data_IF_486924781701
#
_entry.id   IF_486924781701
#
_cell.length_a   1.000
_cell.length_b   1.000
_cell.length_c   1.000
_cell.angle_alpha   90.00
_cell.angle_beta   90.00
_cell.angle_gamma   90.00
#
_symmetry.space_group_name_H-M   'P 1'
#
loop_
_entity.id
_entity.type
_entity.pdbx_description
1 polymer ?
#
# COMPACT_ATOMS: atom_id res chain seq x y z
N UNK A 1 56.54 -22.98 37.54
CA UNK A 1 55.16 -22.62 38.70
C UNK A 1 55.08 -21.21 36.95
N UNK A 2 55.86 -20.76 36.85
CA UNK A 2 55.92 -19.34 36.52
C UNK A 2 55.58 -19.56 34.63
N UNK A 3 56.30 -20.76 34.19
CA UNK A 3 55.78 -21.06 32.28
C UNK A 3 54.35 -21.56 32.76
N UNK A 4 53.70 -22.39 33.58
CA UNK A 4 52.13 -22.64 33.34
C UNK A 4 51.42 -21.53 33.94
N UNK A 5 51.66 -20.62 34.31
CA UNK A 5 50.93 -19.23 34.57
C UNK A 5 51.07 -18.75 33.04
N UNK A 6 52.16 -18.37 33.31
CA UNK A 6 52.14 -17.22 31.65
C UNK A 6 51.34 -17.99 29.91
N UNK A 7 51.05 -19.71 30.28
CA UNK A 7 50.79 -20.53 29.22
C UNK A 7 48.79 -20.26 29.60
N UNK A 8 48.75 -19.71 30.63
CA UNK A 8 46.93 -19.79 31.48
C UNK A 8 46.79 -18.62 31.10
N UNK A 9 47.84 -17.60 31.22
CA UNK A 9 47.55 -16.14 31.00
C UNK A 9 46.97 -16.24 29.23
N UNK A 10 48.29 -16.72 28.47
CA UNK A 10 48.30 -16.70 27.10
C UNK A 10 46.99 -17.14 26.14
N UNK A 11 46.50 -18.58 27.44
CA UNK A 11 45.23 -19.84 26.74
C UNK A 11 44.20 -18.23 27.22
N UNK A 12 43.97 -17.37 28.57
CA UNK A 12 42.71 -16.29 28.73
C UNK A 12 42.82 -15.52 27.81
N UNK A 13 43.91 -15.14 27.09
CA UNK A 13 44.09 -14.30 26.59
C UNK A 13 43.96 -14.37 24.67
N UNK A 14 44.03 -15.21 24.31
CA UNK A 14 43.91 -16.20 23.19
C UNK A 14 42.05 -16.21 23.12
N UNK A 15 41.46 -16.84 23.98
CA UNK A 15 40.24 -16.82 24.40
C UNK A 15 39.14 -15.75 24.60
N UNK A 16 40.47 -14.69 25.17
CA UNK A 16 39.36 -13.38 25.27
C UNK A 16 39.55 -12.80 23.56
N UNK A 17 40.52 -12.99 23.07
CA UNK A 17 40.47 -12.23 21.67
C UNK A 17 39.63 -13.10 20.40
N UNK A 18 39.63 -14.41 20.90
CA UNK A 18 39.01 -15.25 20.13
C UNK A 18 37.46 -15.28 20.62
N UNK A 19 36.92 -14.73 21.64
CA UNK A 19 35.35 -14.18 21.94
C UNK A 19 35.09 -12.69 21.32
N UNK A 20 36.09 -12.04 21.00
CA UNK A 20 35.58 -10.60 20.78
C UNK A 20 35.98 -11.26 19.22
N UNK A 21 36.56 -11.34 18.73
CA UNK A 21 37.00 -11.96 17.55
C UNK A 21 34.99 -12.71 16.76
N UNK A 22 34.67 -13.30 17.38
CA UNK A 22 33.23 -13.99 17.06
C UNK A 22 32.22 -12.69 17.15
N UNK A 23 31.90 -11.83 18.45
CA UNK A 23 31.51 -11.10 18.60
C UNK A 23 31.44 -9.75 17.48
N UNK A 24 32.63 -9.73 16.91
CA UNK A 24 32.52 -8.20 15.97
C UNK A 24 32.17 -9.11 14.37
N UNK A 25 32.46 -10.41 14.53
CA UNK A 25 31.88 -11.17 13.38
C UNK A 25 30.58 -11.07 13.14
N UNK A 26 30.09 -11.45 14.64
CA UNK A 26 28.35 -11.55 14.47
C UNK A 26 27.60 -10.50 14.35
N UNK A 27 28.25 -9.44 14.94
CA UNK A 27 27.94 -7.74 15.41
C UNK A 27 28.19 -7.24 13.66
N UNK A 28 29.01 -7.71 12.88
CA UNK A 28 29.20 -7.53 11.54
C UNK A 28 28.16 -8.25 10.64
N UNK A 29 27.65 -9.38 11.04
CA UNK A 29 26.47 -9.89 9.86
C UNK A 29 25.08 -9.72 10.23
N UNK A 30 24.98 -9.50 11.79
CA UNK A 30 23.50 -8.94 12.37
C UNK A 30 22.88 -7.24 11.43
N UNK A 31 24.52 -6.20 11.47
CA UNK A 31 24.62 -5.65 10.96
C UNK A 31 23.70 -5.31 9.16
N UNK A 32 24.97 -6.34 8.53
CA UNK A 32 24.51 -6.71 7.20
C UNK A 32 22.52 -7.55 6.91
N UNK A 33 22.67 -8.42 7.39
CA UNK A 33 21.14 -8.62 7.72
C UNK A 33 20.06 -7.61 7.61
N UNK A 34 20.23 -6.97 9.28
CA UNK A 34 19.41 -5.68 8.72
C UNK A 34 19.33 -4.41 7.51
N UNK A 35 20.74 -3.90 7.59
CA UNK A 35 20.70 -3.07 6.40
C UNK A 35 20.11 -3.69 5.03
N UNK A 36 20.42 -5.31 4.54
CA UNK A 36 19.61 -5.92 3.44
C UNK A 36 18.20 -5.91 3.98
N UNK A 37 17.46 -6.13 4.93
CA UNK A 37 16.06 -6.25 5.25
C UNK A 37 15.37 -4.80 5.42
N UNK A 38 16.45 -3.72 5.56
CA UNK A 38 15.86 -2.50 6.00
C UNK A 38 15.76 -1.77 4.00
N UNK A 39 16.49 -2.24 2.84
CA UNK A 39 16.68 -1.96 1.47
C UNK A 39 15.53 -2.63 0.92
N UNK A 40 15.21 -3.80 1.41
CA UNK A 40 13.85 -4.83 1.20
C UNK A 40 12.61 -3.91 1.65
N UNK A 41 12.66 -3.61 2.20
CA UNK A 41 11.34 -2.70 3.18
C UNK A 41 11.27 -1.73 2.35
N UNK A 42 11.99 -0.64 2.02
CA UNK A 42 11.82 0.38 1.36
C UNK A 42 11.71 0.09 -0.49
N UNK A 43 12.67 -0.97 -0.69
CA UNK A 43 11.78 -1.33 -2.30
C UNK A 43 10.59 -1.53 -1.87
N UNK A 44 9.63 -2.64 -1.22
CA UNK A 44 8.65 -3.06 -1.29
C UNK A 44 7.54 -1.70 -1.28
N UNK A 45 8.17 -0.56 -0.20
CA UNK A 45 7.24 0.13 0.25
C UNK A 45 7.12 1.10 -0.94
N UNK A 46 8.06 1.31 -1.73
CA UNK A 46 8.73 2.37 -3.03
C UNK A 46 7.44 1.40 -4.23
N UNK A 47 7.32 0.23 -4.34
CA UNK A 47 6.70 -0.48 -4.74
C UNK A 47 4.92 -0.31 -4.84
N UNK A 48 4.93 -0.42 -3.75
CA UNK A 48 3.05 -0.32 -3.29
C UNK A 48 2.94 1.15 -3.61
N UNK A 49 3.90 2.27 -3.52
CA UNK A 49 3.71 3.87 -3.54
C UNK A 49 3.63 3.57 -5.53
N UNK A 50 4.32 3.15 -6.16
CA UNK A 50 4.22 2.81 -7.93
C UNK A 50 2.86 2.50 -7.86
N UNK A 51 2.35 1.27 -7.38
CA UNK A 51 1.26 0.46 -8.07
C UNK A 51 -0.13 1.63 -7.84
N UNK A 52 0.22 2.27 -6.10
CA UNK A 52 -1.12 3.03 -5.51
C UNK A 52 -1.41 4.12 -6.96
N UNK A 53 0.36 5.11 -7.02
CA UNK A 53 0.08 5.89 -8.49
C UNK A 53 -0.93 5.47 -9.62
N UNK A 54 -0.53 4.38 -10.21
CA UNK A 54 -0.70 3.85 -11.14
C UNK A 54 -2.27 3.45 -11.31
N UNK A 55 -2.77 2.98 -10.37
CA UNK A 55 -4.01 2.42 -9.96
C UNK A 55 -4.65 4.06 -10.06
N UNK A 56 -4.17 4.96 -9.57
CA UNK A 56 -5.06 6.73 -9.51
C UNK A 56 -4.99 6.70 -11.06
N UNK A 57 -4.15 6.69 -11.30
CA UNK A 57 -4.05 7.08 -13.03
C UNK A 57 -5.05 6.56 -14.04
N UNK A 58 -4.92 5.44 -13.74
CA UNK A 58 -5.58 4.37 -14.46
C UNK A 58 -7.32 5.01 -14.42
N UNK A 59 -7.64 4.81 -13.21
CA UNK A 59 -8.78 5.14 -12.65
C UNK A 59 -9.01 6.92 -12.79
N UNK A 60 -8.85 7.33 -13.17
CA UNK A 60 -8.90 9.54 -13.24
C UNK A 60 -8.71 9.33 -15.10
N UNK A 61 -7.65 8.53 -15.52
CA UNK A 61 -7.94 8.36 -17.09
C UNK A 61 -9.28 7.51 -17.70
N UNK A 62 -10.11 6.72 -16.82
CA UNK A 62 -11.38 6.15 -17.02
C UNK A 62 -12.75 7.43 -16.39
N UNK A 63 -12.53 7.96 -15.60
CA UNK A 63 -13.03 9.19 -15.12
C UNK A 63 -13.41 10.00 -16.38
N UNK A 64 -12.15 10.63 -16.86
CA UNK A 64 -12.19 11.60 -17.93
C UNK A 64 -12.30 11.01 -18.95
N UNK A 65 -11.97 9.69 -19.34
CA UNK A 65 -12.83 9.35 -20.60
C UNK A 65 -14.23 8.95 -20.70
N UNK A 66 -14.90 8.56 -19.97
CA UNK A 66 -16.50 7.91 -19.35
C UNK A 66 -17.16 9.75 -19.56
N UNK A 67 -16.30 10.77 -18.72
CA UNK A 67 -16.97 11.97 -18.83
C UNK A 67 -17.03 12.83 -20.11
N UNK A 68 -15.91 12.85 -21.00
CA UNK A 68 -15.94 13.43 -21.97
C UNK A 68 -17.00 12.37 -23.16
N UNK A 69 -17.28 11.16 -23.14
CA UNK A 69 -18.24 10.29 -24.01
C UNK A 69 -19.70 10.86 -23.39
N UNK A 70 -19.73 10.99 -22.59
CA UNK A 70 -21.32 11.57 -21.87
C UNK A 70 -21.13 13.25 -22.27
N UNK A 71 -20.63 13.76 -22.41
CA UNK A 71 -20.55 15.54 -22.62
C UNK A 71 -20.66 15.34 -24.41
N UNK A 72 -20.14 14.31 -25.28
CA UNK A 72 -20.29 14.24 -26.54
C UNK A 72 -21.93 13.51 -26.74
N UNK A 73 -22.04 12.96 -26.25
CA UNK A 73 -23.69 12.27 -26.53
C UNK A 73 -24.78 13.61 -25.93
N UNK A 74 -23.88 14.23 -25.23
CA UNK A 74 -25.14 14.99 -24.22
C UNK A 74 -24.95 16.51 -25.52
N UNK A 75 -23.87 16.61 -26.17
CA UNK A 75 -24.29 17.50 -27.34
C UNK A 75 -24.83 16.90 -28.87
N UNK A 76 -24.58 15.59 -29.17
CA UNK A 76 -25.56 15.10 -30.28
C UNK A 76 -26.85 14.69 -29.83
N UNK A 77 -27.21 14.56 -28.77
CA UNK A 77 -28.85 14.12 -28.30
C UNK A 77 -29.20 16.11 -28.73
N UNK A 78 -28.83 16.94 -27.89
CA UNK A 78 -29.05 18.85 -28.16
C UNK A 78 -28.97 18.70 -29.75
N UNK A 79 -28.14 18.52 -30.27
CA UNK A 79 -28.00 18.77 -32.03
C UNK A 79 -29.40 18.17 -32.44
N UNK A 80 -29.63 16.80 -32.27
CA UNK A 80 -30.75 15.86 -32.60
C UNK A 80 -31.55 17.10 -32.16
N UNK A 81 -32.12 17.25 -30.92
CA UNK A 81 -33.48 17.96 -30.45
C UNK A 81 -33.39 18.90 -31.45
N UNK A 82 -32.74 20.10 -31.27
CA UNK A 82 -32.64 21.44 -32.43
C UNK A 82 -32.84 20.81 -33.76
N UNK A 83 -32.36 19.60 -34.39
CA UNK A 83 -32.83 19.45 -35.79
C UNK A 83 -34.42 18.97 -36.13
N UNK A 84 -34.65 18.67 -35.23
CA UNK A 84 -35.94 17.87 -34.83
C UNK A 84 -37.41 18.98 -34.63
N UNK A 85 -36.58 20.01 -33.69
CA UNK A 85 -37.58 21.11 -33.29
C UNK A 85 -38.45 21.83 -34.36
N UNK A 86 -38.15 22.13 -35.56
CA UNK A 86 -39.37 22.78 -36.45
C UNK A 86 -40.29 21.73 -36.77
N UNK A 87 -39.97 20.48 -36.91
CA UNK A 87 -41.34 19.57 -37.15
C UNK A 87 -41.91 19.28 -36.17
N UNK A 88 -41.02 19.00 -34.51
CA UNK A 88 -42.49 19.01 -33.88
C UNK A 88 -43.17 20.52 -33.69
N UNK A 89 -42.89 21.51 -33.69
CA UNK A 89 -43.79 22.94 -33.35
C UNK A 89 -44.44 22.79 -34.49
N UNK A 90 -44.50 22.55 -35.72
CA UNK A 90 -45.23 22.30 -37.21
C UNK A 90 -46.37 21.18 -36.42
N UNK A 91 -45.77 19.98 -36.17
CA UNK A 91 -46.76 19.10 -35.54
C UNK A 91 -47.96 19.52 -34.71
N UNK A 92 -47.45 20.17 -33.97
CA UNK A 92 -48.17 21.47 -32.83
C UNK A 92 -49.36 22.07 -33.27
N UNK A 93 -49.14 22.95 -34.12
CA UNK A 93 -49.77 24.23 -34.80
C UNK A 93 -49.18 25.10 -34.31
N UNK A 94 -48.17 25.29 -33.33
CA UNK A 94 -47.20 26.52 -32.89
C UNK A 94 -46.00 26.98 -34.15
N UNK A 95 -46.10 28.31 -34.30
CA UNK A 95 -45.41 28.95 -35.33
C UNK A 95 -44.99 30.61 -34.24
N UNK A 96 -44.13 31.07 -35.25
CA UNK A 96 -43.56 32.36 -34.33
C UNK A 96 -42.78 32.25 -33.10
N UNK A 97 -42.64 33.15 -32.27
CA UNK A 97 -41.95 33.31 -30.96
C UNK A 97 -41.80 32.02 -30.13
N UNK A 98 -42.30 31.00 -30.54
CA UNK A 98 -42.55 30.00 -29.33
C UNK A 98 -40.85 29.02 -29.57
N UNK A 99 -40.78 29.07 -30.80
CA UNK A 99 -39.40 28.83 -31.31
C UNK A 99 -38.27 28.81 -30.55
N UNK A 100 -38.16 30.26 -30.57
CA UNK A 100 -37.29 30.56 -29.56
C UNK A 100 -36.93 30.40 -28.54
N UNK A 101 -38.11 30.68 -27.22
CA UNK A 101 -38.46 29.94 -25.91
C UNK A 101 -37.79 28.34 -26.33
N UNK A 102 -38.04 27.65 -27.37
CA UNK A 102 -38.17 26.47 -26.90
C UNK A 102 -36.65 25.75 -27.50
N UNK A 103 -36.04 26.86 -28.12
CA UNK A 103 -34.13 26.40 -28.16
C UNK A 103 -33.28 27.67 -27.21
N UNK A 104 -33.84 28.25 -26.57
CA UNK A 104 -33.39 28.81 -25.03
C UNK A 104 -33.32 27.50 -24.03
N UNK A 105 -34.64 26.84 -23.93
CA UNK A 105 -34.72 25.90 -23.05
C UNK A 105 -33.86 24.69 -23.53
N UNK A 106 -33.79 24.45 -24.28
CA UNK A 106 -32.61 23.18 -24.38
C UNK A 106 -31.76 23.25 -24.73
N UNK A 107 -31.10 24.75 -24.95
CA UNK A 107 -29.66 25.40 -24.78
C UNK A 107 -29.56 25.05 -23.13
N UNK A 108 -30.54 25.92 -22.51
CA UNK A 108 -30.21 25.92 -20.66
C UNK A 108 -30.31 24.27 -20.44
N UNK A 109 -31.27 23.78 -20.77
CA UNK A 109 -30.67 21.74 -20.49
C UNK A 109 -29.79 21.20 -20.91
N UNK A 110 -29.45 21.96 -22.08
CA UNK A 110 -28.00 21.04 -22.50
C UNK A 110 -26.92 21.79 -21.57
N UNK A 111 -26.55 23.20 -21.36
CA UNK A 111 -26.00 23.28 -20.11
C UNK A 111 -26.17 22.87 -18.91
N UNK A 112 -26.90 22.64 -18.51
CA UNK A 112 -27.39 22.00 -17.39
C UNK A 112 -26.88 20.68 -16.92
N UNK A 113 -27.42 19.86 -17.96
CA UNK A 113 -26.58 18.29 -18.17
C UNK A 113 -25.07 18.29 -18.04
N UNK A 114 -24.50 19.02 -18.99
CA UNK A 114 -22.47 19.75 -19.26
C UNK A 114 -22.38 19.82 -17.51
N UNK A 115 -22.81 20.90 -16.57
CA UNK A 115 -22.61 20.74 -15.33
C UNK A 115 -22.50 19.76 -14.92
N UNK A 116 -23.87 18.98 -14.50
CA UNK A 116 -24.19 17.71 -13.98
C UNK A 116 -22.95 16.55 -14.47
N UNK A 117 -22.69 16.58 -15.87
CA UNK A 117 -21.25 15.77 -16.16
C UNK A 117 -19.65 16.36 -15.54
N UNK A 118 -19.73 17.29 -15.41
CA UNK A 118 -18.55 17.97 -15.04
C UNK A 118 -18.20 17.87 -13.39
N UNK A 119 -19.83 18.54 -12.36
CA UNK A 119 -19.56 17.99 -11.25
C UNK A 119 -19.19 16.74 -10.61
N UNK A 120 -20.12 15.85 -11.64
CA UNK A 120 -19.89 14.29 -11.39
C UNK A 120 -18.47 13.44 -12.00
N UNK A 121 -17.61 14.54 -12.63
CA UNK A 121 -16.43 13.47 -13.15
C UNK A 121 -15.43 14.32 -11.83
N UNK A 122 -15.26 15.80 -11.60
CA UNK A 122 -14.38 16.01 -10.60
C UNK A 122 -14.68 15.73 -8.71
N UNK A 123 -16.22 15.62 -8.59
CA UNK A 123 -16.51 14.34 -7.44
C UNK A 123 -15.63 12.94 -7.67
N UNK A 124 -16.01 12.69 -8.59
CA UNK A 124 -15.24 11.48 -8.91
C UNK A 124 -13.47 10.97 -8.98
N UNK A 125 -12.75 12.20 -9.54
CA UNK A 125 -11.79 12.27 -9.39
C UNK A 125 -11.30 12.93 -8.22
N UNK A 126 -11.81 13.35 -6.84
CA UNK A 126 -11.51 13.95 -5.98
C UNK A 126 -11.73 12.47 -4.54
N UNK A 127 -12.82 11.98 -5.00
CA UNK A 127 -12.86 10.62 -4.23
C UNK A 127 -11.60 9.77 -4.78
N UNK A 128 -11.26 9.30 -5.95
CA UNK A 128 -9.97 8.63 -6.24
C UNK A 128 -9.07 9.06 -5.43
N UNK A 129 -8.44 10.76 -5.22
CA UNK A 129 -7.93 11.24 -4.48
C UNK A 129 -7.38 11.25 -3.35
N UNK A 130 -8.57 11.13 -2.80
CA UNK A 130 -8.67 10.38 -0.99
C UNK A 130 -8.42 9.25 -0.61
N UNK A 131 -8.53 8.65 -1.56
CA UNK A 131 -8.19 6.88 -1.66
C UNK A 131 -7.02 6.57 -2.25
N UNK A 132 -6.12 7.54 -2.82
CA UNK A 132 -4.69 7.73 -3.31
C UNK A 132 -3.89 7.80 -1.85
N UNK A 133 -4.80 9.32 -1.24
CA UNK A 133 -3.98 9.70 -0.18
C UNK A 133 -4.00 8.57 1.14
N UNK A 134 -5.19 8.00 1.53
CA UNK A 134 -5.54 7.36 2.51
C UNK A 134 -4.73 5.67 2.19
N UNK A 135 -4.85 5.33 0.96
CA UNK A 135 -3.73 4.22 0.81
C UNK A 135 -2.17 4.16 0.89
N UNK A 136 -1.80 5.75 0.67
CA UNK A 136 -0.59 5.81 0.64
C UNK A 136 0.25 5.88 2.43
N UNK A 137 -0.57 6.60 3.22
CA UNK A 137 -0.63 6.95 4.46
C UNK A 137 -0.63 5.62 5.31
N UNK A 138 -1.61 4.31 5.01
CA UNK A 138 -1.64 3.34 5.59
C UNK A 138 -0.43 2.16 5.09
N UNK A 139 0.34 2.62 4.06
CA UNK A 139 1.87 2.14 3.10
C UNK A 139 2.68 2.57 4.41
N UNK A 140 2.79 3.96 4.25
CA UNK A 140 3.46 4.60 5.21
C UNK A 140 3.76 4.21 6.73
N UNK A 141 2.40 4.10 7.22
CA UNK A 141 2.38 3.34 8.75
C UNK A 141 2.62 1.23 8.43
N UNK A 142 2.51 1.19 7.95
CA UNK A 142 3.07 -0.49 7.29
C UNK A 142 4.35 -0.26 7.63
N UNK A 143 5.17 0.58 6.70
CA UNK A 143 6.62 0.76 6.39
C UNK A 143 7.18 0.70 7.74
N UNK A 144 6.65 2.10 8.41
CA UNK A 144 7.52 2.43 9.78
C UNK A 144 6.97 1.32 10.97
N UNK A 145 6.08 0.89 10.81
CA UNK A 145 5.67 -0.76 11.95
C UNK A 145 6.53 -1.57 11.96
N UNK A 146 6.88 -1.99 10.56
CA UNK A 146 8.16 -3.06 10.45
C UNK A 146 9.15 -2.61 10.81
N UNK A 147 9.54 -1.26 10.14
CA UNK A 147 11.15 -0.73 10.57
C UNK A 147 11.40 -0.41 11.96
N UNK A 148 10.63 -0.05 13.02
CA UNK A 148 10.15 -0.42 14.30
C UNK A 148 10.54 -1.60 14.61
N UNK A 149 9.67 -2.32 14.33
CA UNK A 149 9.50 -3.68 14.78
C UNK A 149 11.00 -4.50 14.74
N UNK A 150 11.96 -4.28 13.22
CA UNK A 150 13.11 -4.66 13.22
C UNK A 150 14.20 -4.09 13.82
N UNK A 151 14.16 -2.65 14.36
CA UNK A 151 15.17 -1.83 15.09
C UNK A 151 14.86 -2.73 16.31
N UNK A 152 14.00 -3.07 17.06
CA UNK A 152 13.72 -3.52 18.36
C UNK A 152 14.29 -5.00 18.36
N UNK A 153 14.09 -5.75 17.42
CA UNK A 153 14.40 -7.06 17.06
C UNK A 153 16.07 -6.82 17.25
N UNK A 154 16.82 -6.28 16.20
CA UNK A 154 18.20 -5.99 16.21
C UNK A 154 18.62 -5.65 17.91
N UNK A 155 18.05 -4.77 18.47
CA UNK A 155 18.70 -4.22 20.00
C UNK A 155 18.74 -5.35 20.75
N UNK A 156 17.49 -6.49 20.66
CA UNK A 156 17.36 -7.62 21.06
C UNK A 156 18.51 -8.44 20.86
N UNK A 157 18.97 -8.56 19.63
CA UNK A 157 20.04 -9.57 19.49
C UNK A 157 21.47 -9.42 19.82
N UNK A 158 21.97 -7.70 19.82
CA UNK A 158 22.65 -6.87 20.24
C UNK A 158 22.98 -7.03 21.65
N UNK A 159 21.61 -6.95 22.67
CA UNK A 159 21.88 -7.57 23.71
C UNK A 159 22.57 -8.86 24.46
N UNK A 160 21.86 -10.09 23.46
CA UNK A 160 22.24 -11.52 23.71
C UNK A 160 23.69 -11.40 23.13
N UNK A 161 24.72 -11.06 21.95
CA UNK A 161 25.39 -10.72 21.93
C UNK A 161 26.41 -10.06 22.94
N UNK A 162 26.24 -8.99 23.58
CA UNK A 162 26.79 -8.32 24.77
C UNK A 162 26.82 -9.20 25.67
N UNK A 163 25.59 -9.90 26.23
CA UNK A 163 25.70 -10.71 27.42
C UNK A 163 26.36 -12.18 27.20
N UNK A 164 26.87 -12.81 25.75
CA UNK A 164 27.61 -13.53 26.00
C UNK A 164 29.17 -13.44 26.28
N UNK A 165 29.21 -12.08 25.20
CA UNK A 165 30.58 -11.87 25.58
C UNK A 165 31.15 -11.56 26.86
N UNK A 166 29.80 -10.86 27.27
CA UNK A 166 30.51 -10.17 28.84
C UNK A 166 30.67 -11.85 29.77
N UNK A 167 30.25 -12.75 29.82
CA UNK A 167 30.56 -13.87 30.21
C UNK A 167 31.97 -14.62 30.16
N UNK A 168 32.11 -14.29 29.37
CA UNK A 168 33.85 -14.95 28.97
C UNK A 168 34.34 -16.29 29.12
N UNK A 169 33.10 -16.70 28.99
CA UNK A 169 33.33 -18.37 28.97
C UNK A 169 33.30 -18.88 27.26
N UNK A 170 34.26 -19.47 26.94
CA UNK A 170 34.44 -20.12 25.24
C UNK A 170 33.28 -20.96 25.33
N UNK A 171 32.68 -21.74 26.56
CA UNK A 171 31.87 -22.85 25.84
C UNK A 171 30.30 -21.89 26.09
N UNK A 172 29.98 -20.91 26.76
CA UNK A 172 28.92 -20.52 26.93
C UNK A 172 28.73 -19.63 25.51
N UNK A 173 29.84 -18.73 25.03
CA UNK A 173 29.80 -18.01 23.49
C UNK A 173 29.81 -19.77 22.66
N UNK A 174 29.94 -20.86 22.55
CA UNK A 174 29.86 -21.69 21.54
C UNK A 174 28.24 -22.05 21.86
N UNK A 175 27.78 -22.45 22.68
CA UNK A 175 26.44 -23.12 23.02
C UNK A 175 25.59 -21.72 22.32
N UNK A 176 26.07 -20.50 23.27
CA UNK A 176 25.19 -19.27 22.49
C UNK A 176 25.17 -19.01 21.32
N UNK A 177 26.11 -19.58 20.41
CA UNK A 177 26.19 -19.27 18.80
C UNK A 177 25.91 -20.12 18.48
N UNK A 178 25.33 -21.29 19.05
CA UNK A 178 24.66 -22.09 18.17
C UNK A 178 22.88 -22.16 18.49
N UNK A 179 23.22 -21.06 20.05
CA UNK A 179 21.56 -20.70 20.10
C UNK A 179 20.95 -19.95 19.13
N UNK A 180 22.25 -18.78 18.75
CA UNK A 180 21.58 -17.96 17.50
C UNK A 180 21.66 -18.22 16.55
N UNK A 181 22.35 -19.02 16.12
CA UNK A 181 22.39 -19.67 14.48
C UNK A 181 20.71 -20.60 14.57
N UNK A 182 20.24 -21.34 15.86
CA UNK A 182 18.70 -21.30 16.49
C UNK A 182 18.12 -20.58 15.83
N UNK A 183 18.08 -19.58 16.86
CA UNK A 183 17.64 -17.87 16.68
C UNK A 183 16.96 -18.24 15.48
N UNK A 184 18.32 -17.27 14.58
CA UNK A 184 18.25 -17.13 13.48
C UNK A 184 17.10 -18.18 12.22
N UNK A 185 17.24 -19.47 12.72
CA UNK A 185 16.65 -20.18 12.08
C UNK A 185 15.05 -20.11 12.17
N UNK A 186 14.73 -19.42 13.95
CA UNK A 186 13.96 -19.77 13.99
C UNK A 186 12.90 -18.32 13.83
N UNK A 187 13.52 -17.21 13.64
CA UNK A 187 13.40 -16.13 12.96
C UNK A 187 12.91 -16.06 11.60
N UNK A 188 13.23 -16.55 10.37
CA UNK A 188 13.57 -17.13 9.13
C UNK A 188 12.34 -17.79 9.01
N UNK A 189 12.22 -18.79 10.19
CA UNK A 189 10.73 -19.45 9.93
C UNK A 189 9.20 -18.12 10.68
N UNK A 190 9.83 -17.63 11.62
CA UNK A 190 8.62 -16.81 11.91
C UNK A 190 8.38 -15.98 11.14
N UNK A 191 9.46 -14.92 10.31
CA UNK A 191 9.00 -14.00 9.25
C UNK A 191 8.30 -14.88 8.05
N UNK A 192 8.96 -15.90 7.42
CA UNK A 192 7.99 -17.05 6.53
C UNK A 192 6.30 -16.98 7.14
N UNK A 193 6.59 -17.58 8.55
CA UNK A 193 4.64 -17.63 8.83
C UNK A 193 4.21 -16.26 8.90
N UNK A 194 5.13 -14.93 9.04
CA UNK A 194 4.31 -13.67 9.26
C UNK A 194 4.06 -13.47 7.65
N UNK A 195 4.89 -13.64 7.08
CA UNK A 195 4.53 -13.23 5.33
C UNK A 195 3.20 -14.00 4.81
N UNK A 196 2.92 -15.52 5.40
CA UNK A 196 2.06 -16.22 4.59
C UNK A 196 0.46 -15.72 5.95
N UNK A 197 1.06 -14.84 7.05
CA UNK A 197 0.05 -14.72 7.91
C UNK A 197 -0.75 -13.51 7.01
N UNK A 198 0.22 -12.48 6.59
CA UNK A 198 -0.72 -11.15 6.05
C UNK A 198 -0.56 -11.31 4.82
N UNK A 199 -0.11 -12.63 3.70
CA UNK A 199 -0.87 -12.94 2.57
C UNK A 199 -2.26 -13.50 3.20
N UNK A 200 -2.35 -14.47 3.88
CA UNK A 200 -4.04 -14.83 4.62
C UNK A 200 -4.54 -13.76 4.96
N UNK A 201 -4.29 -12.54 5.42
CA UNK A 201 -4.99 -11.43 5.96
C UNK A 201 -4.78 -10.70 4.79
N UNK A 202 -4.71 -9.92 3.97
CA UNK A 202 -4.63 -9.78 2.65
C UNK A 202 -6.00 -10.29 1.88
N UNK A 203 -5.46 -12.03 1.67
CA UNK A 203 -6.74 -12.59 0.66
C UNK A 203 -7.94 -12.57 1.38
N UNK A 204 -7.98 -12.80 2.65
CA UNK A 204 -9.16 -12.44 3.59
C UNK A 204 -9.59 -11.03 3.94
N UNK A 205 -9.26 -10.29 3.72
CA UNK A 205 -9.39 -8.19 3.43
C UNK A 205 -10.40 -8.73 1.99
N UNK A 206 -9.26 -8.86 0.72
CA UNK A 206 -9.98 -9.32 -0.11
C UNK A 206 -11.25 -10.00 -0.64
N UNK A 207 -11.52 -10.64 0.18
CA UNK A 207 -12.40 -11.62 -0.32
C UNK A 207 -14.09 -11.17 0.35
N UNK A 208 -13.44 -10.29 1.76
CA UNK A 208 -14.51 -9.26 2.22
C UNK A 208 -15.14 -7.95 1.47
N UNK A 209 -14.31 -7.48 0.70
CA UNK A 209 -14.31 -6.72 -0.11
C UNK A 209 -15.67 -7.11 -1.31
N UNK A 210 -15.24 -8.02 -1.67
CA UNK A 210 -16.31 -8.88 -2.24
C UNK A 210 -17.45 -9.12 -2.20
N UNK A 211 -17.67 -9.56 -0.76
CA UNK A 211 -18.88 -9.87 -0.03
C UNK A 211 -19.20 -9.01 -0.01
N UNK A 212 -19.56 -7.71 0.53
CA UNK A 212 -20.03 -6.92 1.08
C UNK A 212 -20.59 -5.90 -0.34
N UNK A 213 -20.47 -6.26 -1.63
CA UNK A 213 -21.05 -5.71 -3.03
C UNK A 213 -22.11 -6.14 -3.69
N UNK A 214 -22.72 -7.44 -2.91
CA UNK A 214 -23.76 -7.94 -3.14
C UNK A 214 -25.05 -7.84 -2.24
N UNK A 215 -25.66 -6.82 -1.82
CA UNK A 215 -26.86 -6.11 -1.34
C UNK A 215 -27.91 -5.27 -2.20
N UNK A 216 -28.80 -6.46 -2.15
CA UNK A 216 -29.95 -6.66 -2.13
C UNK A 216 -30.90 -5.64 -2.55
N UNK A 217 -31.08 -4.91 -4.04
CA UNK A 217 -32.28 -3.91 -3.85
C UNK A 217 -33.57 -4.81 -4.54
N UNK A 218 -34.18 -5.44 -3.33
CA UNK A 218 -35.89 -5.86 -3.67
C UNK A 218 -36.51 -4.55 -3.50
N UNK A 219 -36.36 -4.10 -5.15
CA UNK A 219 -37.91 -3.33 -5.59
C UNK A 219 -39.26 -4.40 -4.93
N UNK A 220 -39.90 -3.90 -3.89
CA UNK A 220 -41.39 -4.20 -3.00
C UNK A 220 -41.87 -3.52 -4.19
N UNK A 221 -42.76 -3.89 -5.55
CA UNK A 221 -43.89 -3.44 -5.93
C UNK A 221 -44.92 -3.80 -5.22
N UNK A 222 -45.40 -3.30 -4.43
CA UNK A 222 -47.22 -3.41 -3.94
C UNK A 222 -48.28 -2.61 -4.54
N UNK A 223 -49.12 -3.32 -4.86
CA UNK A 223 -50.74 -3.14 -5.38
C UNK A 223 -50.76 -1.93 -4.86
#
# INVERSE_FOLDING_TARGET
QDAAARRAEELARQKQEAAQAAYDKNIGYLNEAYANRNNLLQQNYNDALAQLQASYDSGARGVNQNADSAQQQAYINYMMSKRDLPQALVAQGLTGGMSESALAGMYNSYGNNRNTIDRGRNDSLATLLDTLNSNKSAALQNYNNQLSADEQQKMAYQLQLEQALANQNAEVLQSKYDALQSLDNTYTQQMLALQQAQAEAAAKAASRSYSSGGGNSSVSTSQ
#
